data_IF_974645455827
#
_entry.id   IF_974645455827
#
_cell.length_a   1.000
_cell.length_b   1.000
_cell.length_c   1.000
_cell.angle_alpha   90.00
_cell.angle_beta   90.00
_cell.angle_gamma   90.00
#
_symmetry.space_group_name_H-M   'P 1'
#
loop_
_entity.id
_entity.type
_entity.pdbx_description
1 polymer ?
#
# COMPACT_ATOMS: atom_id res chain seq x y z
N UNK A 1 14.99 -15.81 11.38
CA UNK A 1 13.96 -15.49 11.07
C UNK A 1 14.75 -14.10 9.86
N UNK A 2 15.18 -13.08 10.79
CA UNK A 2 15.69 -11.91 10.83
C UNK A 2 17.02 -11.89 9.81
N UNK A 3 17.67 -12.61 9.51
CA UNK A 3 18.97 -12.56 8.87
C UNK A 3 18.85 -13.27 7.18
N UNK A 4 17.35 -14.00 7.39
CA UNK A 4 16.84 -13.94 5.92
C UNK A 4 16.70 -12.94 5.14
N UNK A 5 15.58 -11.95 5.96
CA UNK A 5 14.69 -10.73 5.58
C UNK A 5 16.17 -9.97 4.95
N UNK A 6 17.04 -9.74 5.48
CA UNK A 6 19.15 -8.91 5.40
C UNK A 6 19.23 -9.39 4.52
N UNK A 7 19.11 -10.67 4.09
CA UNK A 7 20.37 -11.02 2.84
C UNK A 7 19.28 -11.14 1.84
N UNK A 8 17.92 -11.67 1.48
CA UNK A 8 16.98 -10.76 0.14
C UNK A 8 16.99 -9.17 0.14
N UNK A 9 16.69 -8.84 1.21
CA UNK A 9 16.84 -6.95 0.85
C UNK A 9 18.22 -7.02 0.26
N UNK A 10 19.16 -7.23 0.26
CA UNK A 10 20.77 -7.16 -0.40
C UNK A 10 20.89 -7.65 -1.95
N UNK A 11 19.91 -8.95 -2.43
CA UNK A 11 19.49 -9.15 -3.48
C UNK A 11 18.42 -8.64 -4.53
N UNK A 12 17.63 -8.05 -3.55
CA UNK A 12 16.27 -7.67 -4.55
C UNK A 12 15.59 -6.38 -3.61
N UNK A 13 16.41 -5.07 -2.91
CA UNK A 13 16.45 -4.26 -2.44
C UNK A 13 14.84 -3.77 -2.74
N UNK A 14 14.60 -3.27 -3.84
CA UNK A 14 13.37 -2.73 -4.46
C UNK A 14 12.08 -3.49 -4.36
N UNK A 15 12.28 -4.77 -4.69
CA UNK A 15 11.06 -5.67 -4.54
C UNK A 15 10.59 -6.03 -3.29
N UNK A 16 11.20 -6.28 -2.45
CA UNK A 16 11.21 -6.27 -0.92
C UNK A 16 10.31 -5.27 -0.14
N UNK A 17 11.12 -4.49 -0.27
CA UNK A 17 10.62 -2.70 -0.05
C UNK A 17 9.20 -2.26 -0.66
N UNK A 18 8.80 -2.86 -1.84
CA UNK A 18 7.52 -2.71 -2.63
C UNK A 18 6.45 -3.79 -1.60
N UNK A 19 6.89 -5.09 -1.32
CA UNK A 19 6.06 -5.78 -0.65
C UNK A 19 5.90 -5.60 0.75
N UNK A 20 7.40 -4.94 1.41
CA UNK A 20 6.58 -4.98 2.53
C UNK A 20 5.87 -3.74 2.78
N UNK A 21 6.16 -2.46 2.05
CA UNK A 21 5.30 -1.45 1.73
C UNK A 21 4.16 -1.23 1.36
N UNK A 22 3.44 -2.38 0.67
CA UNK A 22 2.20 -2.83 0.48
C UNK A 22 1.74 -3.36 1.62
N UNK A 23 2.08 -4.62 2.19
CA UNK A 23 1.73 -4.90 3.43
C UNK A 23 1.02 -3.81 4.79
N UNK A 24 1.97 -2.88 4.37
CA UNK A 24 2.34 -2.12 5.80
C UNK A 24 0.82 -1.04 5.05
N UNK A 25 0.48 -0.36 3.64
CA UNK A 25 -0.59 0.05 3.31
C UNK A 25 -1.80 -0.49 3.74
N UNK A 26 -1.94 -1.96 3.40
CA UNK A 26 -3.11 -2.59 3.51
C UNK A 26 -3.15 -2.61 4.97
N UNK A 27 -2.38 -2.88 6.03
CA UNK A 27 -2.95 -2.98 7.13
C UNK A 27 -3.41 -1.42 7.87
N UNK A 28 -2.38 -0.40 7.59
CA UNK A 28 -2.86 0.86 7.96
C UNK A 28 -4.70 1.30 7.12
N UNK A 29 -5.06 0.80 6.02
CA UNK A 29 -6.45 1.25 5.76
C UNK A 29 -6.86 -0.29 6.13
N UNK A 30 -6.76 -1.30 6.53
CA UNK A 30 -7.71 -1.95 7.33
C UNK A 30 -8.12 -1.58 8.68
N UNK A 31 -7.39 -1.86 9.28
CA UNK A 31 -7.54 -0.25 10.81
C UNK A 31 -7.79 0.80 10.39
N UNK A 32 -7.63 1.39 9.52
CA UNK A 32 -8.50 2.88 9.58
C UNK A 32 -9.74 2.47 9.63
N UNK A 33 -10.33 2.11 8.60
CA UNK A 33 -12.14 1.58 8.00
C UNK A 33 -11.98 1.00 9.32
N UNK A 34 -11.81 0.13 10.51
CA UNK A 34 -12.02 -0.38 11.01
C UNK A 34 -12.32 0.51 11.96
N UNK A 35 -11.17 1.57 12.98
CA UNK A 35 -11.12 2.56 13.44
C UNK A 35 -12.35 3.64 12.94
N UNK A 36 -12.72 4.02 11.71
CA UNK A 36 -13.95 4.28 11.29
C UNK A 36 -15.16 4.25 11.58
N UNK A 37 -15.25 2.97 11.35
CA UNK A 37 -16.31 2.57 11.75
C UNK A 37 -16.90 2.49 12.97
N UNK A 38 -16.00 2.20 13.62
CA UNK A 38 -16.19 2.32 15.11
C UNK A 38 -16.49 3.68 15.37
N UNK A 39 -15.81 4.76 15.13
CA UNK A 39 -16.32 6.08 15.69
C UNK A 39 -17.63 6.55 15.08
N UNK A 40 -18.68 5.51 14.33
CA UNK A 40 -19.87 6.38 14.15
C UNK A 40 -20.00 6.64 12.52
N UNK A 41 -21.65 6.76 12.36
CA UNK A 41 -21.77 7.38 11.12
C UNK A 41 -20.98 8.79 10.35
N UNK A 42 -20.78 8.77 9.10
CA UNK A 42 -19.40 9.92 8.77
C UNK A 42 -20.81 11.32 9.16
N UNK A 43 -20.01 12.29 9.85
CA UNK A 43 -20.83 13.61 10.20
C UNK A 43 -20.05 14.53 8.87
N UNK A 44 -20.63 15.78 8.31
CA UNK A 44 -20.32 16.42 7.20
C UNK A 44 -19.37 16.44 6.20
N UNK A 45 -18.29 16.46 6.01
CA UNK A 45 -17.55 16.06 4.20
C UNK A 45 -16.98 14.80 4.31
N UNK A 46 -17.30 14.36 5.54
CA UNK A 46 -16.68 12.72 5.70
C UNK A 46 -15.12 12.28 5.31
N UNK A 47 -13.95 13.54 5.05
CA UNK A 47 -13.08 13.70 4.79
C UNK A 47 -12.17 12.49 5.41
N UNK A 48 -12.25 11.86 6.63
CA UNK A 48 -11.46 10.63 6.66
C UNK A 48 -12.28 9.51 5.55
N UNK A 49 -13.10 9.11 6.08
CA UNK A 49 -13.41 8.58 4.62
C UNK A 49 -13.09 8.46 3.30
N UNK A 50 -12.97 10.10 2.67
CA UNK A 50 -12.42 10.69 1.48
C UNK A 50 -11.02 9.70 1.40
N UNK A 51 -10.39 9.83 2.48
CA UNK A 51 -8.67 9.68 2.66
C UNK A 51 -8.25 7.84 2.86
N UNK A 52 -9.12 7.24 2.44
CA UNK A 52 -9.31 5.90 2.94
C UNK A 52 -9.81 5.31 1.70
N UNK A 53 -10.80 5.62 0.87
CA UNK A 53 -10.90 5.78 -0.41
C UNK A 53 -9.68 5.99 -1.46
N UNK A 54 -9.29 7.67 -1.55
CA UNK A 54 -8.26 8.10 -1.73
C UNK A 54 -6.90 7.26 -2.13
N UNK A 55 -6.48 6.78 -0.97
CA UNK A 55 -5.51 6.03 -0.86
C UNK A 55 -5.14 4.94 -1.35
N UNK A 56 -6.74 4.26 -0.89
CA UNK A 56 -6.69 2.63 -1.69
C UNK A 56 -7.00 3.06 -3.23
N UNK A 57 -7.72 3.74 -3.37
CA UNK A 57 -7.58 3.92 -5.64
C UNK A 57 -6.19 3.88 -6.14
N UNK A 58 -5.29 4.82 -4.69
CA UNK A 58 -3.97 5.20 -5.43
C UNK A 58 -3.04 4.24 -5.58
N UNK A 59 -3.45 3.23 -4.59
CA UNK A 59 -2.62 1.89 -4.32
C UNK A 59 -2.93 1.03 -5.21
N UNK A 60 -4.19 1.04 -5.69
CA UNK A 60 -4.69 0.13 -6.78
C UNK A 60 -3.91 0.74 -8.13
N UNK A 61 -4.43 1.68 -8.69
CA UNK A 61 -3.49 2.47 -9.82
C UNK A 61 -1.99 2.18 -9.49
N UNK A 62 -1.25 2.01 -8.15
CA UNK A 62 0.32 1.94 -8.70
C UNK A 62 0.41 0.54 -8.87
N UNK A 63 -0.20 -0.09 -8.45
CA UNK A 63 -0.39 -1.98 -8.58
C UNK A 63 -0.62 -2.24 -10.33
N UNK A 64 -1.67 -1.89 -10.43
CA UNK A 64 -2.06 -2.51 -11.44
C UNK A 64 -2.21 -1.29 -13.24
N UNK A 65 -1.17 -0.41 -13.06
CA UNK A 65 -0.96 0.83 -14.00
C UNK A 65 0.35 1.07 -14.00
N UNK A 66 0.76 1.80 -13.04
CA UNK A 66 2.37 2.21 -12.57
C UNK A 66 3.21 1.12 -12.94
N UNK A 67 3.24 0.08 -11.51
CA UNK A 67 4.26 -1.07 -11.86
C UNK A 67 3.98 -1.76 -13.43
N UNK A 68 3.11 -2.24 -13.92
CA UNK A 68 2.96 -2.62 -15.44
C UNK A 68 3.44 -1.27 -16.22
N UNK A 69 3.81 -0.33 -16.11
CA UNK A 69 4.01 0.35 -16.82
C UNK A 69 5.21 0.63 -16.92
N UNK A 70 6.24 0.91 -15.65
CA UNK A 70 8.08 0.56 -14.99
C UNK A 70 8.10 -0.73 -15.67
N UNK A 71 7.96 -1.43 -15.21
CA UNK A 71 8.16 -2.97 -16.48
C UNK A 71 7.96 -2.72 -17.48
N UNK A 72 7.60 -2.07 -18.52
CA UNK A 72 7.39 -2.18 -19.98
C UNK A 72 8.22 -1.46 -19.91
N UNK A 73 8.48 -0.23 -19.24
CA UNK A 73 9.23 1.10 -20.10
C UNK A 73 10.73 1.00 -19.49
N UNK A 74 10.78 0.24 -18.54
CA UNK A 74 12.75 0.16 -17.96
C UNK A 74 13.53 -1.12 -17.58
N UNK A 75 12.13 -2.14 -17.08
CA UNK A 75 12.56 -3.17 -16.99
C UNK A 75 12.12 -4.24 -15.81
N UNK A 76 11.98 -5.10 -15.26
CA UNK A 76 11.56 -6.00 -14.34
C UNK A 76 12.07 -5.61 -13.71
N UNK A 77 11.40 -4.79 -11.95
CA UNK A 77 12.06 -4.83 -10.94
C UNK A 77 11.94 -6.05 -10.33
#
# INVERSE_FOLDING_TARGET
MTGGLLAQFREHPVALTLEVGSVLVCVLLFVGVLVLLASGPPTGTATPWLAVVGIGAAFVLFWTALVPLYERTVGPI
#
